data_IF_254574014182
#
_entry.id   IF_254574014182
#
_cell.length_a   1.000
_cell.length_b   1.000
_cell.length_c   1.000
_cell.angle_alpha   90.00
_cell.angle_beta   90.00
_cell.angle_gamma   90.00
#
_symmetry.space_group_name_H-M   'P 1'
#
loop_
_entity.id
_entity.type
_entity.pdbx_description
1 polymer ?
#
# COMPACT_ATOMS: atom_id res chain seq x y z
N UNK A 1 28.77 -9.52 -13.90
CA UNK A 1 27.64 -9.96 -15.16
C UNK A 1 27.39 -8.41 -15.40
N UNK A 2 27.49 -7.29 -16.84
CA UNK A 2 27.07 -6.19 -16.78
C UNK A 2 25.51 -5.76 -16.85
N UNK A 3 25.01 -4.64 -16.43
CA UNK A 3 23.76 -4.53 -16.71
C UNK A 3 23.04 -3.94 -17.89
N UNK A 4 24.46 -3.69 -18.54
CA UNK A 4 23.98 -2.67 -20.14
C UNK A 4 24.71 -3.93 -20.84
N UNK A 5 24.36 -4.55 -22.13
CA UNK A 5 25.39 -5.60 -23.28
C UNK A 5 25.83 -3.80 -24.02
N UNK A 6 26.71 -4.17 -24.65
CA UNK A 6 27.48 -3.51 -25.89
C UNK A 6 26.65 -2.27 -26.88
N UNK A 7 25.92 -2.86 -26.59
CA UNK A 7 24.74 -1.88 -27.36
C UNK A 7 23.08 -1.05 -26.66
N UNK A 8 23.56 -1.07 -25.23
CA UNK A 8 23.22 0.25 -24.38
C UNK A 8 21.45 -1.26 -23.60
N UNK A 9 21.58 -2.26 -24.39
CA UNK A 9 20.28 -2.71 -23.84
C UNK A 9 20.49 -3.41 -22.56
N UNK A 10 19.46 -3.28 -21.84
CA UNK A 10 19.77 -3.58 -20.02
C UNK A 10 18.97 -5.04 -20.19
N UNK A 11 20.14 -5.59 -19.54
CA UNK A 11 20.14 -7.34 -19.81
C UNK A 11 19.32 -8.00 -18.35
N UNK A 12 19.25 -7.25 -17.52
CA UNK A 12 18.85 -7.79 -16.35
C UNK A 12 17.07 -7.65 -16.19
N UNK A 13 16.04 -7.67 -15.71
CA UNK A 13 15.06 -7.10 -15.25
C UNK A 13 15.12 -6.52 -14.65
N UNK A 14 14.51 -4.75 -14.55
CA UNK A 14 14.34 -4.11 -13.18
C UNK A 14 14.18 -5.28 -12.36
N UNK A 15 14.70 -4.79 -10.81
CA UNK A 15 14.61 -5.26 -9.79
C UNK A 15 13.03 -5.16 -9.45
N UNK A 16 12.22 -6.42 -8.96
CA UNK A 16 11.16 -6.38 -8.41
C UNK A 16 11.24 -5.21 -7.15
N UNK A 17 10.36 -4.61 -7.48
CA UNK A 17 10.37 -2.90 -6.25
C UNK A 17 10.03 -3.99 -5.27
N UNK A 18 11.04 -3.79 -4.08
CA UNK A 18 10.98 -4.38 -2.70
C UNK A 18 10.23 -3.35 -1.52
N UNK A 19 9.37 -4.15 -0.81
CA UNK A 19 8.20 -3.14 0.41
C UNK A 19 8.91 -2.12 1.08
N UNK A 20 8.06 -1.04 0.99
CA UNK A 20 9.06 -0.03 1.73
C UNK A 20 7.93 0.64 2.90
N UNK A 21 7.27 -0.72 3.27
CA UNK A 21 6.85 -0.81 4.75
C UNK A 21 5.47 -1.33 4.97
N UNK A 22 5.13 -1.67 5.32
CA UNK A 22 3.61 -2.13 6.21
C UNK A 22 2.08 -1.74 6.26
N UNK A 23 0.88 -1.56 6.16
CA UNK A 23 -0.30 -1.23 6.42
C UNK A 23 -0.59 -1.33 7.53
N UNK A 24 -1.88 -1.26 8.23
CA UNK A 24 -2.29 -1.23 9.22
C UNK A 24 -2.82 -2.53 9.34
N UNK A 25 -2.75 -3.40 8.81
CA UNK A 25 -3.48 -5.43 8.71
C UNK A 25 -1.68 -5.52 8.68
N UNK A 26 -0.49 -5.36 8.40
CA UNK A 26 0.54 -5.65 7.59
C UNK A 26 0.64 -6.63 6.51
N UNK A 27 0.17 -6.39 5.98
CA UNK A 27 0.33 -6.07 4.05
C UNK A 27 1.39 -5.13 3.82
N UNK A 28 2.46 -5.98 2.52
CA UNK A 28 3.55 -5.41 1.98
C UNK A 28 2.74 -3.95 0.92
N UNK A 29 3.50 -2.71 1.81
CA UNK A 29 3.37 -1.47 0.98
C UNK A 29 4.56 -1.41 0.17
N UNK A 30 4.40 -1.13 -1.68
CA UNK A 30 5.47 -0.79 -2.66
C UNK A 30 5.54 0.47 -2.74
N UNK A 31 6.28 1.21 -3.50
CA UNK A 31 6.96 2.28 -3.92
C UNK A 31 5.89 2.56 -5.55
N UNK A 32 4.78 3.74 -5.15
CA UNK A 32 3.78 3.96 -5.94
C UNK A 32 2.47 3.66 -4.84
N UNK A 33 2.31 3.12 -4.28
CA UNK A 33 0.59 3.15 -3.86
C UNK A 33 0.25 4.46 -3.14
N UNK A 34 -0.87 4.40 -3.03
CA UNK A 34 -1.74 5.43 -2.46
C UNK A 34 -2.35 5.02 -1.18
N UNK A 35 -1.85 5.92 -0.35
CA UNK A 35 -2.15 5.64 1.25
C UNK A 35 -2.51 6.66 2.11
N UNK A 36 -3.48 6.77 2.97
CA UNK A 36 -3.85 7.61 3.85
C UNK A 36 -2.78 7.51 5.07
N UNK A 37 -2.56 8.11 6.07
CA UNK A 37 -2.03 7.89 7.58
C UNK A 37 -2.94 8.25 8.53
N UNK A 38 -3.10 7.27 9.38
CA UNK A 38 -4.16 7.03 10.42
C UNK A 38 -3.18 6.61 11.47
N UNK A 39 -3.98 6.34 12.61
CA UNK A 39 -3.75 6.74 14.06
C UNK A 39 -3.24 5.11 14.08
N UNK A 40 -3.52 4.42 13.32
CA UNK A 40 -2.83 2.93 13.70
C UNK A 40 -1.68 2.73 12.39
N UNK A 41 -1.28 3.72 11.52
CA UNK A 41 -0.73 2.93 10.54
C UNK A 41 -1.04 3.63 9.04
N UNK A 42 -0.84 3.28 7.71
CA UNK A 42 -1.02 3.17 6.89
C UNK A 42 -2.03 2.94 5.82
N UNK A 43 -2.80 3.26 5.47
CA UNK A 43 -4.05 2.46 5.24
C UNK A 43 -4.05 2.79 3.90
N UNK A 44 -4.08 1.88 2.96
CA UNK A 44 -4.21 1.96 1.06
C UNK A 44 -5.69 2.48 1.00
N UNK A 45 -5.72 3.25 -0.03
CA UNK A 45 -6.74 4.25 -0.77
C UNK A 45 -7.80 2.73 -0.82
N UNK A 46 -7.70 2.04 -1.39
CA UNK A 46 -8.54 0.55 -1.53
C UNK A 46 -9.44 -0.09 -0.14
N UNK A 47 -8.35 0.38 0.57
CA UNK A 47 -9.12 -0.07 2.18
C UNK A 47 -9.49 1.15 2.85
N UNK A 48 -9.30 1.81 2.40
CA UNK A 48 -10.12 3.34 3.24
C UNK A 48 -11.30 3.23 3.93
N UNK A 49 -12.41 2.40 3.28
CA UNK A 49 -13.79 2.22 3.12
C UNK A 49 -14.21 1.11 4.43
N UNK A 50 -12.99 0.12 4.87
CA UNK A 50 -13.14 -0.83 5.49
C UNK A 50 -12.55 -0.34 6.67
N UNK A 51 -11.37 0.21 6.84
CA UNK A 51 -10.76 0.90 7.75
C UNK A 51 -11.88 1.94 8.40
N UNK A 52 -12.37 2.62 7.77
CA UNK A 52 -13.36 3.46 8.27
C UNK A 52 -14.77 3.03 8.83
N UNK A 53 -15.12 1.67 8.40
CA UNK A 53 -15.89 0.98 9.22
C UNK A 53 -15.94 0.21 10.02
N UNK A 54 -14.64 -0.43 10.20
CA UNK A 54 -13.95 -0.79 11.45
C UNK A 54 -14.08 -0.19 12.79
N UNK A 55 -13.47 1.20 12.40
CA UNK A 55 -13.41 2.20 13.59
C UNK A 55 -14.04 3.42 14.19
N UNK A 56 -15.28 3.34 12.91
CA UNK A 56 -16.27 4.56 12.85
C UNK A 56 -17.88 3.56 12.39
N UNK A 57 -17.65 2.47 13.31
CA UNK A 57 -19.25 1.75 13.24
C UNK A 57 -20.56 2.61 12.79
N UNK A 58 -21.36 2.82 11.80
CA UNK A 58 -22.64 3.25 12.06
C UNK A 58 -23.32 3.35 13.32
N UNK A 59 -23.24 4.62 13.89
CA UNK A 59 -24.01 5.06 15.28
C UNK A 59 -25.44 4.76 14.34
N UNK A 60 -26.32 3.54 14.45
CA UNK A 60 -27.75 3.37 14.01
C UNK A 60 -28.16 4.38 15.56
N UNK A 61 -28.53 5.48 15.33
CA UNK A 61 -29.21 6.37 16.42
C UNK A 61 -30.59 5.63 15.92
N UNK A 62 -30.93 4.43 16.87
CA UNK A 62 -32.27 3.76 17.03
C UNK A 62 -33.22 4.92 17.34
N UNK A 63 -33.92 4.95 16.57
CA UNK A 63 -35.24 5.96 16.18
C UNK A 63 -36.54 5.14 17.28
N UNK A 64 -36.52 5.75 18.22
CA UNK A 64 -37.94 5.19 19.20
C UNK A 64 -38.78 5.64 18.58
#
# INVERSE_FOLDING_TARGET
>A
MKEFDSLGARQQPPNEASPVGVDWQGNPLYPGDSCYLTEDGYVQEEDILEYVQQYFPKIELGGI
#
